data_IF_352286127477
#
_entry.id   IF_352286127477
#
_cell.length_a   1.000
_cell.length_b   1.000
_cell.length_c   1.000
_cell.angle_alpha   90.00
_cell.angle_beta   90.00
_cell.angle_gamma   90.00
#
_symmetry.space_group_name_H-M   'P 1'
#
loop_
_entity.id
_entity.type
_entity.pdbx_description
1 polymer ?
#
# COMPACT_ATOMS: atom_id res chain seq x y z
N UNK A 1 -27.38 -3.85 -26.31
CA UNK A 1 -26.24 -4.18 -26.30
C UNK A 1 -25.25 -3.47 -25.26
N UNK A 2 -25.74 -3.95 -23.39
CA UNK A 2 -25.21 -2.94 -22.83
C UNK A 2 -24.04 -3.07 -22.67
N UNK A 3 -23.17 -1.99 -22.71
CA UNK A 3 -21.73 -1.90 -22.12
C UNK A 3 -21.71 -0.91 -20.62
N UNK A 4 -22.74 -1.34 -19.78
CA UNK A 4 -22.84 -0.97 -18.88
C UNK A 4 -21.49 -1.89 -18.35
N UNK A 5 -20.52 -0.67 -17.68
CA UNK A 5 -19.27 -0.50 -16.98
C UNK A 5 -20.29 -1.32 -16.04
N UNK A 6 -19.88 -2.94 -15.64
CA UNK A 6 -20.19 -3.48 -14.54
C UNK A 6 -19.64 -3.35 -13.06
N UNK A 7 -20.51 -2.58 -12.00
CA UNK A 7 -19.19 -2.07 -10.80
C UNK A 7 -18.88 -2.94 -10.05
N UNK A 8 -19.41 -4.40 -9.91
CA UNK A 8 -18.74 -5.32 -9.43
C UNK A 8 -18.68 -6.60 -10.71
N UNK A 9 -17.61 -7.52 -10.24
CA UNK A 9 -17.14 -8.34 -11.11
C UNK A 9 -18.19 -9.58 -11.66
N UNK A 10 -17.88 -9.73 -12.09
CA UNK A 10 -18.97 -11.34 -12.93
C UNK A 10 -17.72 -12.77 -12.64
N UNK A 11 -18.26 -13.33 -12.93
CA UNK A 11 -17.79 -14.80 -13.55
C UNK A 11 -16.39 -14.79 -13.99
N UNK A 12 -16.91 -14.09 -15.19
CA UNK A 12 -15.99 -13.71 -16.56
C UNK A 12 -15.23 -12.65 -16.68
N UNK A 13 -15.37 -11.08 -16.08
CA UNK A 13 -14.80 -10.06 -16.31
C UNK A 13 -15.11 -9.09 -15.06
N UNK A 14 -13.80 -8.61 -14.60
CA UNK A 14 -13.66 -7.68 -13.46
C UNK A 14 -14.47 -6.34 -13.55
N UNK A 15 -15.26 -5.78 -12.85
CA UNK A 15 -15.98 -4.86 -12.42
C UNK A 15 -14.93 -3.18 -12.34
N UNK A 16 -15.73 -2.41 -12.50
CA UNK A 16 -14.89 -0.66 -12.85
C UNK A 16 -14.59 -0.45 -11.54
N UNK A 17 -15.09 -0.73 -9.82
CA UNK A 17 -14.65 -1.17 -9.10
C UNK A 17 -13.42 -1.70 -8.53
N UNK A 18 -13.16 -2.46 -8.79
CA UNK A 18 -11.86 -3.45 -8.77
C UNK A 18 -10.55 -3.53 -9.68
N UNK A 19 -11.30 -2.55 -10.72
CA UNK A 19 -10.39 -2.03 -11.97
C UNK A 19 -9.73 -1.08 -11.04
N UNK A 20 -10.52 0.10 -10.77
CA UNK A 20 -9.92 1.05 -10.76
C UNK A 20 -9.10 1.77 -9.19
N UNK A 21 -9.86 0.61 -8.13
CA UNK A 21 -9.09 -0.04 -6.90
C UNK A 21 -7.95 -0.41 -7.01
N UNK A 22 -7.19 -1.01 -8.06
CA UNK A 22 -6.17 -1.38 -8.84
C UNK A 22 -4.81 -0.46 -9.15
N UNK A 23 -5.60 0.15 -10.14
CA UNK A 23 -4.89 1.28 -10.87
C UNK A 23 -4.30 2.11 -9.86
N UNK A 24 -5.43 2.44 -8.83
CA UNK A 24 -5.26 3.81 -8.22
C UNK A 24 -4.33 3.23 -7.14
N UNK A 25 -4.23 1.84 -6.60
CA UNK A 25 -3.05 1.44 -5.43
C UNK A 25 -1.87 1.15 -6.47
N UNK A 26 -1.97 0.72 -7.56
CA UNK A 26 -0.39 0.68 -8.35
C UNK A 26 0.45 1.76 -8.53
N UNK A 27 -0.44 3.18 -9.15
CA UNK A 27 0.03 4.17 -9.14
C UNK A 27 0.55 4.95 -7.70
N UNK A 28 -0.43 4.78 -6.90
CA UNK A 28 0.29 5.14 -5.68
C UNK A 28 1.51 4.25 -5.22
N UNK A 29 1.71 2.94 -4.70
CA UNK A 29 2.30 2.46 -4.35
C UNK A 29 3.67 2.96 -5.37
N UNK A 30 3.77 3.08 -6.35
CA UNK A 30 4.82 3.22 -7.22
C UNK A 30 5.49 4.43 -6.96
N UNK A 31 4.34 5.94 -6.63
CA UNK A 31 4.46 7.13 -6.47
C UNK A 31 5.06 7.35 -5.03
N UNK A 32 4.71 6.42 -3.49
CA UNK A 32 4.75 6.70 -2.60
C UNK A 32 6.47 5.96 -2.62
N UNK A 33 7.03 4.93 -3.24
CA UNK A 33 8.11 4.30 -3.54
C UNK A 33 9.08 5.45 -3.95
N UNK A 34 8.91 6.48 -4.70
CA UNK A 34 9.45 7.29 -5.42
C UNK A 34 10.21 8.25 -4.69
N UNK A 35 8.85 8.84 -3.80
CA UNK A 35 9.12 9.81 -2.64
C UNK A 35 9.30 9.34 -1.87
N UNK A 36 9.45 8.45 -0.90
CA UNK A 36 10.48 7.39 -0.33
C UNK A 36 11.49 7.82 -0.43
N UNK A 37 12.34 7.55 -1.67
CA UNK A 37 13.37 7.36 -1.86
C UNK A 37 14.20 8.53 -2.33
N UNK A 38 13.34 9.82 -3.15
CA UNK A 38 13.71 11.17 -2.82
C UNK A 38 13.57 11.62 -1.56
N UNK A 39 12.55 11.46 -0.18
CA UNK A 39 12.33 12.54 1.13
C UNK A 39 13.66 12.17 1.58
N UNK A 40 14.17 10.88 1.74
CA UNK A 40 15.54 10.97 2.26
C UNK A 40 16.90 11.43 1.91
N UNK A 41 16.80 11.80 0.76
CA UNK A 41 18.42 12.60 0.32
C UNK A 41 17.62 14.12 0.50
N UNK A 42 16.85 14.69 1.08
CA UNK A 42 16.84 16.09 1.95
C UNK A 42 18.00 16.19 2.24
N UNK A 43 17.78 17.74 2.84
CA UNK A 43 18.58 18.36 3.58
C UNK A 43 17.70 19.21 4.47
N UNK A 44 17.71 19.33 5.46
CA UNK A 44 17.34 20.69 6.60
C UNK A 44 17.18 22.23 5.62
N UNK A 45 18.00 22.32 4.88
CA UNK A 45 17.96 23.43 3.89
C UNK A 45 16.67 23.25 2.91
N UNK A 46 16.61 22.43 2.39
CA UNK A 46 15.42 21.97 1.55
C UNK A 46 14.53 22.62 2.01
N UNK A 47 13.42 23.37 1.20
CA UNK A 47 12.05 23.23 1.27
C UNK A 47 11.05 22.53 1.62
N UNK A 48 11.35 21.29 1.04
CA UNK A 48 10.42 20.27 1.02
C UNK A 48 10.91 19.29 2.42
N UNK A 49 12.19 19.47 2.89
CA UNK A 49 12.63 18.65 3.97
C UNK A 49 11.57 18.32 5.18
N UNK A 50 10.25 19.13 5.43
CA UNK A 50 9.18 19.01 6.24
C UNK A 50 8.01 18.44 5.57
N UNK A 51 7.85 18.92 4.37
CA UNK A 51 6.26 18.62 3.86
C UNK A 51 6.65 17.33 2.85
N UNK A 52 7.85 16.55 2.29
CA UNK A 52 8.03 15.54 1.95
C UNK A 52 7.48 14.00 2.85
N UNK A 53 7.62 14.28 4.10
CA UNK A 53 7.67 12.98 4.80
C UNK A 53 6.07 13.39 5.06
N UNK A 54 5.60 14.75 5.60
CA UNK A 54 4.49 15.06 5.97
C UNK A 54 3.22 14.39 5.12
N UNK A 55 3.70 14.25 3.58
CA UNK A 55 2.48 14.02 2.81
C UNK A 55 3.14 12.86 2.77
N UNK A 56 3.96 12.01 2.57
CA UNK A 56 4.13 10.63 2.56
C UNK A 56 3.53 9.92 3.88
N UNK A 57 3.30 10.40 4.80
CA UNK A 57 2.96 10.02 5.76
C UNK A 57 1.22 9.84 6.28
N UNK A 58 0.85 10.84 5.33
CA UNK A 58 -0.74 11.06 5.20
C UNK A 58 -1.48 10.19 3.95
N UNK A 59 -0.58 10.44 2.86
CA UNK A 59 -1.23 9.32 1.66
C UNK A 59 -0.79 7.43 2.22
N UNK A 60 0.27 7.62 3.15
CA UNK A 60 0.31 6.40 4.13
C UNK A 60 -0.64 5.60 4.60
N UNK A 61 -1.54 6.67 5.50
CA UNK A 61 -2.64 6.31 6.18
C UNK A 61 -3.93 5.73 5.33
N UNK A 62 -3.74 6.59 4.87
CA UNK A 62 -4.83 6.38 3.25
C UNK A 62 -5.04 5.13 2.82
N UNK A 63 -3.58 5.45 2.15
CA UNK A 63 -3.65 3.65 1.69
C UNK A 63 -3.61 2.18 2.71
N UNK A 64 -3.73 2.45 3.63
CA UNK A 64 -3.91 1.33 5.05
C UNK A 64 -5.61 1.08 4.61
N UNK A 65 -5.87 2.41 5.09
CA UNK A 65 -7.47 2.51 4.62
C UNK A 65 -8.57 2.08 3.61
N UNK A 66 -7.24 2.16 2.74
CA UNK A 66 -7.86 1.85 0.99
C UNK A 66 -8.04 0.05 1.20
N UNK A 67 -6.57 0.37 1.79
CA UNK A 67 -6.38 -1.30 1.30
C UNK A 67 -7.23 -2.65 2.19
N UNK A 68 -7.62 -1.88 3.45
CA UNK A 68 -8.42 -2.62 4.21
C UNK A 68 -10.04 -2.99 3.31
N UNK A 69 -10.62 -1.61 2.89
CA UNK A 69 -11.29 -1.20 2.08
C UNK A 69 -11.38 -2.65 0.59
N UNK A 70 -10.29 -2.42 0.19
CA UNK A 70 -9.68 -3.60 -1.04
C UNK A 70 -9.97 -4.66 -0.14
N UNK A 71 -9.60 -5.03 0.55
CA UNK A 71 -9.83 -6.54 1.02
C UNK A 71 -10.97 -7.10 1.62
N UNK A 72 -12.03 -5.87 1.77
CA UNK A 72 -13.25 -6.32 1.91
C UNK A 72 -13.98 -6.31 0.51
N UNK A 73 -13.52 -5.48 0.01
CA UNK A 73 -14.45 -5.05 -1.58
C UNK A 73 -13.97 -6.62 -2.39
N UNK A 74 -13.06 -7.21 -2.19
CA UNK A 74 -12.68 -8.67 -2.75
C UNK A 74 -13.61 -9.73 -2.24
N UNK A 75 -13.93 -10.01 -0.83
CA UNK A 75 -14.73 -10.99 -0.43
C UNK A 75 -16.15 -10.45 -0.89
N UNK A 76 -17.07 -9.30 -0.63
CA UNK A 76 -18.21 -8.68 -1.54
C UNK A 76 -18.28 -8.98 -2.98
N UNK A 77 -16.87 -8.90 -3.57
CA UNK A 77 -17.33 -9.19 -5.18
C UNK A 77 -15.77 -9.61 -5.94
N UNK A 78 -15.75 -11.22 -5.08
CA UNK A 78 -15.25 -11.89 -6.02
C UNK A 78 -14.64 -11.67 -7.37
N UNK A 79 -12.94 -12.29 -6.96
CA UNK A 79 -12.15 -12.33 -9.06
C UNK A 79 -13.08 -12.92 -9.99
N UNK A 80 -12.96 -12.78 -11.23
CA UNK A 80 -13.60 -13.96 -12.05
C UNK A 80 -12.52 -14.95 -12.04
N UNK A 81 -13.44 -16.40 -12.76
CA UNK A 81 -12.90 -17.44 -12.44
C UNK A 81 -11.63 -17.44 -13.55
N UNK A 82 -10.11 -17.87 -13.05
CA UNK A 82 -8.93 -18.00 -13.88
C UNK A 82 -9.30 -18.67 -15.32
N UNK A 83 -8.90 -18.36 -16.36
CA UNK A 83 -8.64 -18.52 -17.50
C UNK A 83 -8.64 -20.80 -17.64
N UNK A 84 -8.85 -21.52 -18.28
CA UNK A 84 -9.07 -22.76 -18.60
C UNK A 84 -7.49 -23.18 -18.92
N UNK A 85 -7.37 -21.95 -19.77
CA UNK A 85 -5.91 -22.55 -20.36
C UNK A 85 -4.48 -22.64 -19.54
N UNK A 86 -4.48 -21.85 -18.42
CA UNK A 86 -3.34 -21.57 -17.77
C UNK A 86 -3.39 -22.55 -17.00
N UNK A 87 -2.08 -23.25 -17.15
CA UNK A 87 -1.32 -24.54 -15.94
C UNK A 87 -1.67 -24.53 -14.92
N UNK A 88 -1.72 -25.66 -13.53
CA UNK A 88 -1.53 -25.49 -12.36
C UNK A 88 -0.66 -24.76 -11.80
N UNK A 89 0.18 -24.88 -12.35
CA UNK A 89 1.78 -24.04 -11.73
C UNK A 89 1.60 -22.51 -11.41
N UNK A 90 1.03 -22.16 -12.97
CA UNK A 90 0.49 -20.75 -13.54
C UNK A 90 -0.91 -20.28 -12.27
N UNK A 91 -1.62 -20.47 -12.38
CA UNK A 91 -2.60 -20.40 -11.16
C UNK A 91 -2.59 -20.53 -9.78
N UNK A 92 -1.36 -21.74 -9.23
CA UNK A 92 -0.72 -21.57 -8.37
C UNK A 92 0.09 -20.11 -7.55
N UNK A 93 1.22 -19.64 -8.65
CA UNK A 93 2.42 -18.52 -8.50
C UNK A 93 0.98 -17.63 -8.43
N UNK A 94 0.29 -17.27 -9.18
CA UNK A 94 -0.23 -15.93 -9.30
C UNK A 94 -1.39 -15.82 -8.09
N UNK A 95 -2.08 -16.82 -7.75
CA UNK A 95 -2.30 -16.46 -6.24
C UNK A 95 -1.50 -16.17 -5.17
N UNK A 96 -0.26 -17.34 -4.94
CA UNK A 96 0.67 -16.80 -4.04
C UNK A 96 1.18 -15.48 -3.79
N UNK A 97 1.56 -14.91 -5.33
CA UNK A 97 2.11 -13.62 -5.58
C UNK A 97 1.24 -12.70 -5.09
N UNK A 98 0.02 -12.70 -5.38
CA UNK A 98 -1.50 -11.73 -4.85
C UNK A 98 -1.45 -11.93 -3.08
N UNK A 99 -1.22 -12.48 -2.43
CA UNK A 99 -1.20 -13.31 -1.14
C UNK A 99 -0.12 -12.16 -0.61
N UNK A 100 1.10 -12.53 -1.23
CA UNK A 100 2.32 -12.03 -0.74
C UNK A 100 2.61 -10.42 -0.95
N UNK A 101 2.21 -10.22 -2.33
CA UNK A 101 1.70 -8.37 -2.27
C UNK A 101 0.75 -7.76 -0.85
N UNK A 102 -0.09 -8.47 -0.86
CA UNK A 102 -1.04 -8.31 0.35
C UNK A 102 -0.60 -8.06 1.58
N UNK A 103 0.13 -8.72 1.78
CA UNK A 103 1.15 -9.51 3.08
C UNK A 103 2.34 -8.18 2.60
N UNK A 104 2.93 -7.98 1.72
CA UNK A 104 4.05 -6.88 1.81
C UNK A 104 3.54 -5.53 2.27
N UNK A 105 2.24 -5.13 1.18
CA UNK A 105 1.36 -3.90 1.85
C UNK A 105 0.80 -3.26 2.99
N UNK A 106 0.23 -5.04 3.79
CA UNK A 106 0.42 -3.97 4.92
C UNK A 106 1.14 -4.34 6.06
N UNK A 107 2.38 -5.11 5.61
CA UNK A 107 3.85 -4.87 6.45
C UNK A 107 4.41 -3.64 6.69
N UNK A 108 4.53 -3.07 5.16
CA UNK A 108 4.82 -1.83 4.53
C UNK A 108 4.28 -0.58 5.41
N UNK A 109 2.94 -0.61 5.32
CA UNK A 109 2.35 0.31 6.14
C UNK A 109 2.30 0.34 7.41
N UNK A 110 2.34 -0.74 7.96
CA UNK A 110 2.31 -1.17 10.13
C UNK A 110 4.14 -0.92 9.95
N UNK A 111 4.97 -0.64 9.21
CA UNK A 111 6.37 -0.51 9.64
C UNK A 111 6.31 1.10 9.24
N UNK A 112 5.67 1.73 8.58
CA UNK A 112 5.92 3.47 8.38
C UNK A 112 4.53 3.59 9.84
N UNK A 113 3.66 3.49 10.13
CA UNK A 113 3.30 3.61 11.31
C UNK A 113 4.27 3.68 12.67
N UNK A 114 5.07 2.56 12.62
CA UNK A 114 5.54 2.53 13.48
C UNK A 114 6.95 3.35 13.47
N UNK A 115 7.67 3.66 12.57
CA UNK A 115 8.92 4.90 12.09
C UNK A 115 7.92 6.01 12.94
N UNK A 116 6.75 6.48 12.61
CA UNK A 116 5.86 7.66 12.44
C UNK A 116 5.68 8.30 14.09
N UNK A 117 5.44 6.76 14.62
CA UNK A 117 4.80 6.61 16.41
C UNK A 117 5.76 6.51 16.67
N UNK A 118 7.46 6.65 17.14
CA UNK A 118 8.47 6.10 17.39
C UNK A 118 8.80 7.26 18.69
N UNK A 119 8.62 8.43 18.38
CA UNK A 119 9.00 9.42 19.29
C UNK A 119 7.47 9.92 20.10
N UNK A 120 6.52 8.52 20.01
CA UNK A 120 5.29 8.82 20.83
C UNK A 120 3.73 9.93 20.21
N UNK A 121 3.90 10.86 18.83
CA UNK A 121 3.41 11.78 18.43
C UNK A 121 2.75 11.01 17.49
N UNK A 122 1.52 11.71 17.44
CA UNK A 122 1.03 10.90 16.60
C UNK A 122 0.81 11.84 15.05
N UNK A 123 0.43 10.94 14.18
CA UNK A 123 0.31 11.28 12.75
C UNK A 123 -0.85 12.29 12.38
N UNK A 124 -0.48 13.51 11.87
CA UNK A 124 -1.35 14.18 11.07
C UNK A 124 -1.55 14.13 9.83
N UNK A 125 -2.60 13.72 9.38
CA UNK A 125 -3.55 13.02 8.17
C UNK A 125 -3.90 14.46 7.28
N UNK A 126 -2.99 14.91 6.61
CA UNK A 126 -3.38 16.87 5.94
C UNK A 126 -3.60 17.74 6.85
N UNK A 127 -3.81 17.61 8.05
CA UNK A 127 -4.14 18.59 9.01
C UNK A 127 -5.47 17.97 9.82
N UNK A 128 -6.23 17.26 8.88
CA UNK A 128 -7.44 16.87 9.05
C UNK A 128 -8.10 16.23 10.01
N UNK A 129 -7.06 15.29 10.73
CA UNK A 129 -7.32 14.06 11.85
C UNK A 129 -5.96 13.74 11.88
N UNK A 130 -6.14 13.55 13.06
CA UNK A 130 -4.52 12.63 14.04
C UNK A 130 -5.11 10.82 13.78
N UNK A 131 -3.95 9.99 13.75
CA UNK A 131 -3.58 8.97 14.09
C UNK A 131 -2.95 8.84 15.48
N UNK A 132 -3.08 8.01 16.62
CA UNK A 132 -2.46 8.56 17.50
C UNK A 132 -1.53 7.50 17.71
N UNK A 133 -0.55 7.68 18.49
CA UNK A 133 0.79 6.73 18.37
C UNK A 133 0.40 5.62 19.94
N UNK A 134 -0.23 4.53 19.49
CA UNK A 134 -0.49 3.84 20.82
C UNK A 134 0.74 2.46 20.80
N UNK A 135 1.45 2.61 20.13
CA UNK A 135 2.82 1.64 19.98
C UNK A 135 4.27 2.58 19.55
N UNK A 136 4.70 3.41 20.98
CA UNK A 136 5.81 4.14 21.10
C UNK A 136 6.88 3.17 21.64
N UNK A 137 8.39 3.27 21.49
CA UNK A 137 9.64 2.73 21.90
C UNK A 137 10.38 3.83 21.38
N UNK A 138 10.89 4.98 21.55
CA UNK A 138 12.13 6.11 21.54
C UNK A 138 12.72 5.56 21.08
N UNK A 139 13.34 4.26 21.37
CA UNK A 139 15.01 3.27 21.29
C UNK A 139 15.05 3.17 20.14
N UNK A 140 14.84 1.39 20.29
CA UNK A 140 15.03 1.21 18.45
C UNK A 140 14.05 1.14 17.26
N UNK A 141 13.13 1.71 17.84
CA UNK A 141 11.71 0.85 17.25
C UNK A 141 11.72 1.93 15.40
N UNK A 142 12.16 3.10 15.42
CA UNK A 142 12.49 3.60 14.32
C UNK A 142 13.05 3.26 13.17
N UNK A 143 14.36 2.95 13.96
CA UNK A 143 15.63 2.40 13.22
C UNK A 143 15.12 1.14 12.81
N UNK A 144 14.77 -0.09 13.63
CA UNK A 144 14.38 -1.37 13.16
C UNK A 144 13.26 -1.17 11.81
N UNK A 145 12.43 -0.43 12.25
CA UNK A 145 11.09 -0.23 11.34
C UNK A 145 10.99 0.39 9.78
N UNK A 146 12.47 1.31 10.20
CA UNK A 146 13.18 1.91 9.05
C UNK A 146 13.99 0.97 7.91
N UNK A 147 14.62 0.50 8.51
CA UNK A 147 15.09 -0.54 7.77
C UNK A 147 14.19 -2.04 7.03
N UNK A 148 13.00 -2.30 8.10
CA UNK A 148 12.54 -2.87 7.40
C UNK A 148 11.45 -2.63 6.18
N UNK A 149 11.14 -1.23 6.37
CA UNK A 149 10.43 -0.69 5.84
C UNK A 149 11.16 -0.49 4.46
N UNK A 150 12.37 -0.11 4.31
CA UNK A 150 13.06 0.21 3.15
C UNK A 150 12.90 -1.45 2.36
N UNK A 151 13.34 -2.70 3.07
CA UNK A 151 12.98 -3.61 2.33
C UNK A 151 11.83 -4.22 1.75
N UNK A 152 10.81 -4.06 2.69
CA UNK A 152 9.67 -4.30 2.20
C UNK A 152 9.11 -3.55 1.09
N UNK A 153 9.50 -2.14 0.79
CA UNK A 153 9.52 -1.39 -0.10
C UNK A 153 9.90 -2.40 -1.71
N UNK A 154 11.15 -2.53 -1.37
CA UNK A 154 11.46 -3.06 -2.79
C UNK A 154 11.09 -4.61 -3.02
N UNK A 155 10.75 -4.95 -1.88
CA UNK A 155 10.00 -6.51 -1.86
C UNK A 155 8.60 -6.39 -2.71
N UNK A 156 8.25 -4.93 -2.33
CA UNK A 156 6.95 -5.00 -3.38
C UNK A 156 7.27 -4.47 -4.43
N UNK A 157 7.90 -3.81 -5.14
CA UNK A 157 8.36 -3.21 -6.48
C UNK A 157 8.61 -4.81 -7.01
N UNK A 158 9.77 -4.88 -6.82
CA UNK A 158 10.76 -6.23 -7.61
C UNK A 158 9.44 -7.36 -7.69
N UNK A 159 8.87 -7.87 -6.58
CA UNK A 159 7.32 -8.83 -7.03
C UNK A 159 6.19 -8.44 -7.92
N UNK A 160 6.22 -6.95 -8.15
CA UNK A 160 5.05 -6.39 -8.73
C UNK A 160 5.60 -6.46 -10.51
N UNK A 161 6.53 -6.79 -10.89
CA UNK A 161 7.23 -7.00 -12.14
C UNK A 161 7.86 -7.74 -12.43
N UNK A 162 7.90 -9.23 -11.71
CA UNK A 162 7.82 -10.47 -12.33
C UNK A 162 6.80 -11.44 -12.27
#
# INVERSE_FOLDING_TARGET
MDILMQLRNSSRRYGIISISLHWIFAIAVYGMFGLGLWMVTLSYYDGWYHQAPELHKSIGVLLMLGLVFRVIWRHISPPPAPLKTYGKITRVSAVAAHIALYALLFAILISGYLISTADGKPISVFGLFEVPATLSDAGAQADTAGVAHLWLAWSVVILSVL
#
